data_IF_524218013001
#
_entry.id   IF_524218013001
#
_cell.length_a   1.000
_cell.length_b   1.000
_cell.length_c   1.000
_cell.angle_alpha   90.00
_cell.angle_beta   90.00
_cell.angle_gamma   90.00
#
_symmetry.space_group_name_H-M   'P 1'
#
loop_
_entity.id
_entity.type
_entity.pdbx_description
1 polymer ?
#
# COMPACT_ATOMS: atom_id res chain seq x y z
N UNK A 1 -32.83 64.86 -60.69
CA UNK A 1 -33.51 63.17 -60.86
C UNK A 1 -31.98 62.52 -60.55
N UNK A 2 -30.96 62.56 -60.77
CA UNK A 2 -29.51 61.66 -60.66
C UNK A 2 -29.37 61.61 -59.32
N UNK A 3 -29.69 62.60 -58.61
CA UNK A 3 -28.81 62.61 -56.75
C UNK A 3 -29.58 61.67 -56.21
N UNK A 4 -31.07 61.51 -56.46
CA UNK A 4 -31.71 60.88 -55.65
C UNK A 4 -31.71 58.83 -56.14
N UNK A 5 -31.44 59.00 -57.43
CA UNK A 5 -30.87 57.35 -58.16
C UNK A 5 -29.66 57.17 -57.41
N UNK A 6 -28.54 57.75 -57.35
CA UNK A 6 -27.55 57.47 -56.73
C UNK A 6 -27.41 57.59 -55.38
N UNK A 7 -28.12 57.87 -54.81
CA UNK A 7 -28.52 57.57 -53.14
C UNK A 7 -28.93 56.02 -52.98
N UNK A 8 -30.09 56.06 -54.03
CA UNK A 8 -30.61 54.53 -53.36
C UNK A 8 -29.62 53.71 -53.93
N UNK A 9 -28.77 53.83 -55.09
CA UNK A 9 -28.00 52.89 -55.24
C UNK A 9 -27.36 52.18 -54.39
N UNK A 10 -26.15 53.47 -53.88
CA UNK A 10 -25.34 53.85 -52.64
C UNK A 10 -26.01 52.91 -51.51
N UNK A 11 -27.38 52.93 -50.80
CA UNK A 11 -27.98 52.51 -50.48
C UNK A 11 -28.36 50.88 -50.09
N UNK A 12 -28.30 50.55 -51.52
CA UNK A 12 -28.94 49.34 -51.62
C UNK A 12 -27.54 47.93 -51.90
N UNK A 13 -26.17 49.19 -52.24
CA UNK A 13 -24.68 48.50 -52.04
C UNK A 13 -24.74 47.97 -50.81
N UNK A 14 -25.05 49.12 -50.25
CA UNK A 14 -24.49 49.17 -48.70
C UNK A 14 -25.42 47.71 -47.77
N UNK A 15 -26.52 47.49 -48.05
CA UNK A 15 -27.57 46.56 -47.63
C UNK A 15 -27.06 45.32 -48.17
N UNK A 16 -26.80 45.14 -49.53
CA UNK A 16 -26.05 43.73 -50.01
C UNK A 16 -25.01 43.76 -49.52
N UNK A 17 -23.83 43.94 -49.01
CA UNK A 17 -22.51 44.22 -48.30
C UNK A 17 -22.87 43.63 -46.97
N UNK A 18 -24.01 44.05 -46.16
CA UNK A 18 -24.22 43.83 -44.80
C UNK A 18 -25.08 42.49 -44.75
N UNK A 19 -25.85 42.36 -45.88
CA UNK A 19 -26.67 40.69 -45.76
C UNK A 19 -25.43 39.91 -46.20
N UNK A 20 -24.44 40.15 -46.85
CA UNK A 20 -23.30 39.26 -47.62
C UNK A 20 -22.42 39.06 -46.50
N UNK A 21 -22.69 39.64 -45.47
CA UNK A 21 -21.63 39.92 -44.33
C UNK A 21 -22.04 38.82 -43.15
N UNK A 22 -23.60 39.31 -42.86
CA UNK A 22 -24.14 38.22 -42.09
C UNK A 22 -24.43 36.90 -42.20
N UNK A 23 -25.01 36.59 -43.71
CA UNK A 23 -24.54 35.49 -44.22
C UNK A 23 -23.25 34.77 -44.51
N UNK A 24 -22.38 35.26 -44.82
CA UNK A 24 -21.14 34.95 -44.58
C UNK A 24 -20.78 34.36 -43.17
N UNK A 25 -21.02 35.30 -41.76
CA UNK A 25 -20.98 35.44 -40.61
C UNK A 25 -21.46 33.59 -39.91
N UNK A 26 -23.07 33.70 -40.83
CA UNK A 26 -24.07 32.66 -40.56
C UNK A 26 -23.17 31.04 -41.03
N UNK A 27 -23.10 31.64 -41.80
CA UNK A 27 -22.41 30.33 -42.44
C UNK A 27 -21.23 30.09 -42.33
N UNK A 28 -19.70 30.39 -41.38
CA UNK A 28 -19.66 30.62 -40.63
C UNK A 28 -18.78 29.80 -39.37
N UNK A 29 -20.77 29.65 -38.98
CA UNK A 29 -20.57 28.08 -38.06
C UNK A 29 -20.44 26.62 -38.74
N UNK A 30 -18.61 26.93 -39.21
CA UNK A 30 -18.25 25.00 -39.58
C UNK A 30 -18.02 24.30 -38.35
N UNK A 31 -19.42 23.83 -38.25
CA UNK A 31 -18.98 22.22 -37.63
C UNK A 31 -17.50 21.59 -37.61
N UNK A 32 -16.53 22.79 -36.73
CA UNK A 32 -15.78 21.68 -36.38
C UNK A 32 -16.10 21.26 -34.70
N UNK A 33 -16.56 20.12 -35.33
CA UNK A 33 -16.77 19.44 -33.99
C UNK A 33 -16.01 19.89 -32.65
N UNK A 34 -16.02 20.41 -31.91
CA UNK A 34 -15.61 20.97 -31.08
C UNK A 34 -15.23 19.98 -29.48
N UNK A 35 -14.69 18.98 -30.21
CA UNK A 35 -14.18 17.71 -29.32
C UNK A 35 -13.73 17.81 -28.59
N UNK A 36 -14.02 17.63 -27.27
CA UNK A 36 -13.77 18.29 -26.05
C UNK A 36 -11.66 17.62 -26.18
N UNK A 37 -11.01 18.60 -25.91
CA UNK A 37 -9.40 18.29 -26.06
C UNK A 37 -9.09 17.38 -25.12
N UNK A 38 -8.45 16.35 -24.57
CA UNK A 38 -8.06 16.02 -23.29
C UNK A 38 -6.57 15.84 -23.35
N UNK A 39 -6.33 15.82 -22.54
CA UNK A 39 -4.12 15.59 -22.43
C UNK A 39 -4.53 14.18 -21.74
N UNK A 40 -3.73 13.08 -22.00
CA UNK A 40 -3.56 11.79 -21.89
C UNK A 40 -2.04 11.92 -21.07
N UNK A 41 -2.23 10.71 -20.28
CA UNK A 41 -0.87 10.22 -20.24
C UNK A 41 -0.45 10.61 -18.81
N UNK A 42 -0.63 10.39 -17.56
CA UNK A 42 -0.01 9.82 -16.85
C UNK A 42 -0.26 8.55 -16.09
N UNK A 43 0.40 7.70 -16.07
CA UNK A 43 0.66 6.12 -15.44
C UNK A 43 1.46 6.43 -14.32
N UNK A 44 0.86 5.61 -13.32
CA UNK A 44 1.03 6.11 -12.04
C UNK A 44 1.15 4.55 -11.37
N UNK A 45 1.81 4.57 -9.85
CA UNK A 45 1.43 3.42 -9.17
C UNK A 45 1.94 4.02 -7.34
N UNK A 46 1.55 3.39 -6.84
CA UNK A 46 1.85 3.52 -5.17
C UNK A 46 3.39 3.31 -5.34
N UNK A 47 4.56 4.43 -5.64
CA UNK A 47 5.79 3.55 -5.35
C UNK A 47 6.11 2.71 -3.83
N UNK A 48 5.37 3.04 -2.78
CA UNK A 48 5.93 2.29 -1.61
C UNK A 48 5.29 0.45 -2.02
N UNK A 49 4.35 0.54 -2.21
CA UNK A 49 3.51 -0.57 -2.44
C UNK A 49 3.34 -1.68 -3.47
N UNK A 50 3.83 -0.49 -5.03
CA UNK A 50 3.39 -1.45 -6.51
C UNK A 50 4.60 -0.54 -7.10
N UNK A 51 5.69 -0.84 -7.02
CA UNK A 51 6.70 -0.22 -7.60
C UNK A 51 6.08 -0.90 -9.29
N UNK A 52 6.05 0.25 -10.09
CA UNK A 52 6.07 -0.18 -11.46
C UNK A 52 6.55 0.17 -12.71
N UNK A 53 7.72 -0.18 -13.33
CA UNK A 53 8.04 0.42 -14.81
C UNK A 53 7.33 0.18 -16.00
N UNK A 54 6.97 0.86 -16.68
CA UNK A 54 6.61 1.19 -18.09
C UNK A 54 7.20 0.77 -18.54
N UNK A 55 7.48 -0.49 -19.45
CA UNK A 55 7.95 -0.75 -20.90
C UNK A 55 7.38 -0.50 -22.10
N UNK A 56 6.17 -0.07 -22.60
CA UNK A 56 5.64 -0.01 -23.46
C UNK A 56 4.29 0.82 -23.23
N UNK A 57 3.45 1.67 -23.40
CA UNK A 57 2.48 2.11 -23.37
C UNK A 57 1.82 2.77 -25.05
N UNK A 58 0.50 3.00 -25.09
CA UNK A 58 -0.09 3.94 -26.39
C UNK A 58 -1.56 3.78 -25.92
N UNK A 59 -2.06 5.00 -26.43
CA UNK A 59 -3.52 5.07 -26.58
C UNK A 59 -3.27 5.60 -28.16
N UNK A 60 -5.03 4.67 -28.21
CA UNK A 60 -5.23 4.61 -29.88
C UNK A 60 -6.53 5.15 -30.09
N UNK A 61 -6.45 6.41 -30.80
CA UNK A 61 -7.75 6.69 -31.04
C UNK A 61 -8.69 6.50 -32.23
N UNK A 62 -10.07 6.60 -32.53
CA UNK A 62 -10.86 6.44 -33.55
C UNK A 62 -10.41 6.36 -34.66
N UNK A 63 -9.01 7.33 -35.41
CA UNK A 63 -8.92 7.52 -36.70
C UNK A 63 -7.27 6.52 -36.79
N UNK A 64 -6.87 5.44 -35.95
CA UNK A 64 -5.49 4.73 -35.59
C UNK A 64 -4.37 5.84 -35.50
N UNK A 65 -4.54 7.27 -34.82
CA UNK A 65 -3.59 7.79 -34.81
C UNK A 65 -3.17 7.20 -33.21
N UNK A 66 -2.13 6.82 -32.68
CA UNK A 66 -1.23 6.32 -31.75
C UNK A 66 -0.29 7.35 -31.29
N UNK A 67 -0.39 7.60 -30.18
CA UNK A 67 0.01 8.58 -28.90
C UNK A 67 0.84 7.44 -28.13
N UNK A 68 1.91 7.45 -28.08
CA UNK A 68 3.28 6.86 -27.21
C UNK A 68 3.40 7.35 -26.11
N UNK A 69 4.85 6.09 -25.49
CA UNK A 69 5.18 6.03 -24.42
C UNK A 69 5.62 7.65 -23.81
N UNK A 70 5.79 8.61 -24.69
CA UNK A 70 6.21 9.47 -24.12
C UNK A 70 5.08 10.38 -23.52
N UNK A 71 4.19 10.48 -24.32
CA UNK A 71 3.09 10.99 -23.65
C UNK A 71 2.67 10.69 -22.20
N UNK A 72 3.36 9.69 -21.66
CA UNK A 72 2.75 8.79 -20.13
C UNK A 72 4.05 9.43 -18.96
N UNK A 73 4.62 10.37 -19.30
CA UNK A 73 5.81 10.93 -18.50
C UNK A 73 6.78 10.31 -19.21
N UNK A 74 7.88 11.29 -18.34
CA UNK A 74 9.32 11.14 -18.44
C UNK A 74 9.85 9.96 -17.54
N UNK A 75 9.04 8.86 -17.09
CA UNK A 75 9.44 8.12 -16.23
C UNK A 75 9.40 6.64 -17.28
N UNK A 76 9.86 6.67 -18.28
CA UNK A 76 10.50 6.01 -19.37
C UNK A 76 11.53 5.11 -19.22
N UNK A 77 11.56 3.91 -18.42
CA UNK A 77 12.76 3.05 -17.82
C UNK A 77 13.18 3.37 -16.21
N UNK A 78 12.65 4.43 -15.70
CA UNK A 78 12.53 4.12 -14.17
C UNK A 78 11.21 3.84 -13.16
N UNK A 79 11.11 3.61 -12.23
CA UNK A 79 10.07 3.22 -11.57
C UNK A 79 9.39 4.30 -11.65
N UNK A 80 7.54 4.22 -11.74
CA UNK A 80 6.91 4.99 -11.72
C UNK A 80 6.61 5.28 -10.46
N UNK A 81 6.33 6.90 -9.70
CA UNK A 81 6.49 7.57 -8.83
C UNK A 81 4.94 7.90 -8.59
N UNK A 82 4.30 8.66 -7.41
CA UNK A 82 3.20 8.92 -6.71
C UNK A 82 2.64 8.51 -6.30
N UNK A 83 1.18 8.47 -5.62
CA UNK A 83 0.35 8.06 -4.83
C UNK A 83 -0.70 7.93 -5.66
N UNK A 84 -0.99 6.71 -5.19
CA UNK A 84 -2.70 6.29 -6.07
C UNK A 84 -3.38 7.07 -5.89
N UNK A 85 -4.24 7.35 -7.14
CA UNK A 85 -5.22 8.14 -7.07
C UNK A 85 -5.10 9.76 -6.89
N UNK A 86 -4.44 10.42 -6.61
CA UNK A 86 -3.74 11.59 -6.75
C UNK A 86 -3.38 12.17 -8.02
N UNK A 87 -2.33 11.21 -8.94
CA UNK A 87 -1.77 11.62 -9.79
C UNK A 87 -0.94 12.58 -9.57
N UNK A 88 -0.04 11.79 -10.46
CA UNK A 88 1.40 12.77 -10.99
C UNK A 88 1.19 14.26 -11.70
N UNK A 89 0.95 15.18 -11.15
CA UNK A 89 1.34 16.65 -11.73
C UNK A 89 0.03 17.13 -12.80
N UNK A 90 0.29 17.90 -12.94
CA UNK A 90 -0.56 18.45 -14.31
C UNK A 90 0.39 17.97 -15.29
N UNK A 91 0.07 16.69 -16.22
CA UNK A 91 0.90 16.56 -17.66
C UNK A 91 0.30 17.59 -18.12
N UNK A 92 1.06 18.39 -19.05
CA UNK A 92 1.10 19.05 -20.30
C UNK A 92 0.94 17.93 -21.32
N UNK A 93 0.10 17.36 -21.30
CA UNK A 93 0.00 15.79 -22.26
C UNK A 93 -0.80 16.70 -23.81
N UNK A 94 -0.76 16.05 -24.81
CA UNK A 94 -0.85 16.37 -25.78
C UNK A 94 -2.65 16.42 -26.24
N UNK A 95 -2.63 17.32 -26.47
CA UNK A 95 -4.53 17.50 -26.73
C UNK A 95 -4.97 16.49 -27.71
N UNK A 96 -6.00 15.42 -27.25
CA UNK A 96 -6.34 14.92 -28.04
C UNK A 96 -7.89 14.26 -27.91
N UNK A 97 -8.34 13.95 -28.69
CA UNK A 97 -10.05 12.96 -28.50
C UNK A 97 -10.02 11.75 -27.50
N UNK A 98 -10.78 11.85 -26.80
CA UNK A 98 -10.96 10.11 -26.35
C UNK A 98 -10.17 9.27 -27.15
N UNK A 99 -9.87 8.48 -26.27
CA UNK A 99 -9.16 7.00 -26.95
C UNK A 99 -10.04 6.11 -27.00
N UNK A 100 -9.71 5.31 -27.97
CA UNK A 100 -10.80 4.33 -28.11
C UNK A 100 -10.34 2.70 -27.52
N UNK A 101 -8.62 2.29 -27.53
CA UNK A 101 -7.75 1.43 -27.20
C UNK A 101 -6.94 1.98 -26.17
N UNK A 102 -6.30 1.02 -25.13
CA UNK A 102 -4.99 1.52 -24.49
C UNK A 102 -4.44 0.05 -25.26
N UNK A 103 -2.79 -0.38 -25.41
CA UNK A 103 -1.98 -1.11 -25.01
C UNK A 103 -1.08 -0.83 -24.08
N UNK A 104 -0.63 -1.49 -23.18
CA UNK A 104 -0.10 -1.09 -22.02
C UNK A 104 0.74 -2.25 -21.79
N UNK A 105 2.41 -2.44 -21.16
CA UNK A 105 3.11 -3.58 -21.12
C UNK A 105 4.03 -2.74 -19.44
N UNK A 106 3.99 -3.27 -18.70
CA UNK A 106 4.51 -2.80 -17.40
C UNK A 106 5.48 -3.97 -16.66
N UNK A 107 6.40 -3.74 -15.90
CA UNK A 107 6.91 -4.88 -14.91
C UNK A 107 6.65 -4.27 -13.82
N UNK A 108 6.20 -5.30 -12.90
CA UNK A 108 6.03 -4.92 -11.42
C UNK A 108 7.16 -5.41 -10.86
N UNK A 109 7.86 -4.68 -10.11
CA UNK A 109 8.93 -4.59 -9.31
C UNK A 109 9.20 -5.60 -8.18
N UNK A 110 7.86 -5.48 -7.26
CA UNK A 110 7.50 -6.35 -6.10
C UNK A 110 7.32 -7.95 -6.78
N UNK A 111 6.32 -7.96 -8.02
CA UNK A 111 6.36 -9.43 -8.86
C UNK A 111 7.29 -10.12 -9.87
N UNK A 112 8.31 -9.54 -9.87
CA UNK A 112 9.50 -9.76 -10.86
C UNK A 112 8.53 -10.25 -12.12
N UNK A 113 7.25 -9.44 -12.83
CA UNK A 113 6.39 -9.96 -13.81
C UNK A 113 6.25 -9.35 -14.06
N UNK A 114 6.21 -9.61 -15.93
CA UNK A 114 5.69 -8.30 -17.09
C UNK A 114 4.37 -8.71 -17.07
N UNK A 115 3.46 -7.64 -17.64
CA UNK A 115 1.93 -7.51 -17.66
C UNK A 115 2.20 -7.30 -18.60
N UNK A 116 0.95 -7.57 -19.73
CA UNK A 116 0.37 -6.88 -21.00
C UNK A 116 -1.32 -6.64 -20.54
N UNK A 117 -1.27 -5.82 -21.13
CA UNK A 117 -2.64 -5.44 -21.54
C UNK A 117 -3.20 -4.41 -22.81
N UNK A 118 -4.11 -5.00 -23.92
CA UNK A 118 -4.34 -4.67 -24.90
C UNK A 118 -6.40 -4.43 -24.60
N UNK A 119 -6.45 -3.46 -24.34
CA UNK A 119 -7.79 -2.88 -24.13
C UNK A 119 -8.76 -2.15 -24.85
N UNK A 120 -10.22 -2.16 -25.40
CA UNK A 120 -10.99 -1.41 -25.79
C UNK A 120 -11.78 -0.46 -24.39
N UNK A 121 -11.42 0.70 -24.43
CA UNK A 121 -11.94 2.21 -23.71
C UNK A 121 -13.68 2.12 -23.48
N UNK A 122 -14.50 2.14 -22.66
CA UNK A 122 -15.62 3.04 -22.93
C UNK A 122 -16.10 4.13 -23.25
N UNK A 123 -15.89 4.23 -24.53
CA UNK A 123 -15.69 6.16 -24.72
C UNK A 123 -16.31 6.81 -24.37
N UNK A 124 -18.03 6.31 -24.54
CA UNK A 124 -19.28 6.90 -24.19
C UNK A 124 -19.38 6.95 -22.45
N UNK A 125 -18.86 6.02 -21.86
CA UNK A 125 -18.94 6.39 -20.50
C UNK A 125 -17.44 7.46 -19.97
N UNK A 126 -16.55 7.19 -20.43
CA UNK A 126 -15.45 7.97 -19.96
C UNK A 126 -16.46 9.42 -20.85
N UNK A 127 -16.50 9.82 -22.04
CA UNK A 127 -16.97 10.90 -21.79
C UNK A 127 -17.80 12.15 -20.82
N UNK A 128 -19.17 11.29 -20.45
CA UNK A 128 -19.51 11.47 -19.06
C UNK A 128 -19.19 11.71 -17.95
N UNK A 129 -17.56 10.73 -17.87
CA UNK A 129 -17.07 10.91 -16.50
C UNK A 129 -16.58 11.99 -16.44
N UNK A 130 -16.26 12.51 -17.91
CA UNK A 130 -15.10 14.01 -18.08
C UNK A 130 -15.76 14.72 -18.01
N UNK A 131 -16.90 14.73 -18.74
CA UNK A 131 -18.16 15.95 -18.77
C UNK A 131 -18.41 16.02 -16.29
N UNK A 132 -18.88 14.93 -16.34
CA UNK A 132 -19.08 15.28 -14.66
C UNK A 132 -17.85 15.56 -14.11
N UNK A 133 -16.66 15.34 -13.61
CA UNK A 133 -15.02 15.37 -13.53
C UNK A 133 -14.64 17.03 -13.55
N UNK A 134 -15.70 17.93 -14.52
CA UNK A 134 -14.49 18.55 -15.16
C UNK A 134 -13.15 18.43 -15.91
N UNK A 135 -13.82 17.34 -15.98
CA UNK A 135 -11.89 16.38 -16.49
C UNK A 135 -11.29 17.07 -17.78
N UNK A 136 -10.15 16.67 -17.22
CA UNK A 136 -8.90 17.28 -18.67
C UNK A 136 -7.87 16.31 -18.88
N UNK A 137 -7.62 15.28 -17.84
CA UNK A 137 -6.63 14.13 -18.11
C UNK A 137 -7.19 13.02 -17.35
N UNK A 138 -6.63 11.99 -18.11
CA UNK A 138 -7.04 11.03 -18.23
C UNK A 138 -5.76 9.47 -17.58
N UNK A 139 -5.68 9.31 -16.51
CA UNK A 139 -4.68 8.78 -15.33
C UNK A 139 -4.92 6.73 -15.57
N UNK A 140 -4.07 6.15 -15.37
CA UNK A 140 -3.30 4.79 -15.90
C UNK A 140 -2.83 4.65 -14.51
N UNK A 141 -3.39 3.73 -13.35
CA UNK A 141 -2.75 3.25 -12.52
C UNK A 141 -2.83 1.99 -12.90
N UNK A 142 -1.39 1.76 -12.14
CA UNK A 142 -0.89 0.25 -12.78
C UNK A 142 -0.36 -0.51 -11.03
N UNK A 143 -1.01 -1.59 -11.04
CA UNK A 143 -1.09 -2.25 -9.81
C UNK A 143 -0.13 -3.72 -9.54
N UNK A 144 0.12 -4.75 -8.45
CA UNK A 144 0.42 -6.30 -8.32
C UNK A 144 -0.99 -7.03 -8.93
N UNK A 145 -0.69 -8.19 -9.33
CA UNK A 145 -1.69 -8.81 -9.99
C UNK A 145 -2.11 -8.18 -11.08
N UNK A 146 -1.23 -7.99 -12.12
CA UNK A 146 -1.84 -7.62 -13.34
C UNK A 146 -3.20 -5.99 -13.53
N UNK A 147 -3.42 -5.62 -12.35
CA UNK A 147 -4.32 -4.40 -12.17
C UNK A 147 -4.47 -3.49 -12.46
N UNK A 148 -4.84 -3.33 -13.46
CA UNK A 148 -4.91 -1.71 -14.24
C UNK A 148 -6.14 -1.17 -13.68
N UNK A 149 -6.02 0.35 -13.53
CA UNK A 149 -7.19 1.25 -13.29
C UNK A 149 -7.45 2.33 -14.17
N UNK A 150 -8.45 2.94 -15.04
CA UNK A 150 -8.14 4.43 -15.12
C UNK A 150 -9.35 4.78 -14.61
N UNK A 151 -8.83 6.79 -14.70
CA UNK A 151 -9.11 7.40 -13.90
C UNK A 151 -9.58 8.64 -14.78
N UNK A 152 -10.00 9.48 -14.94
CA UNK A 152 -10.44 10.97 -15.58
C UNK A 152 -9.84 11.88 -14.17
N UNK A 153 -9.36 12.63 -13.96
CA UNK A 153 -8.83 13.61 -13.29
C UNK A 153 -9.38 15.10 -13.81
N UNK A 154 -9.85 15.70 -13.09
CA UNK A 154 -10.55 17.36 -13.07
C UNK A 154 -10.72 17.92 -11.83
N UNK A 155 -11.13 19.06 -12.11
CA UNK A 155 -11.29 20.13 -11.13
C UNK A 155 -12.07 19.57 -9.83
N UNK A 156 -12.66 18.76 -9.90
CA UNK A 156 -13.69 17.87 -8.92
C UNK A 156 -13.10 16.76 -8.82
N UNK A 157 -11.55 16.64 -8.77
CA UNK A 157 -11.07 15.18 -8.22
C UNK A 157 -11.08 14.33 -9.35
N UNK A 158 -10.89 13.36 -8.64
CA UNK A 158 -10.11 11.79 -9.60
C UNK A 158 -11.50 11.13 -9.38
N UNK A 159 -12.29 10.70 -10.66
CA UNK A 159 -13.25 9.49 -10.79
C UNK A 159 -12.85 8.61 -11.42
N UNK A 160 -13.37 7.56 -10.82
CA UNK A 160 -12.82 5.98 -11.55
C UNK A 160 -13.64 5.92 -12.81
N UNK A 161 -13.25 5.43 -13.97
CA UNK A 161 -13.63 4.92 -15.41
C UNK A 161 -14.03 3.43 -15.17
N UNK A 162 -13.30 2.73 -15.47
CA UNK A 162 -13.17 0.84 -15.34
C UNK A 162 -11.75 0.74 -14.77
N UNK A 163 -11.75 -0.71 -14.41
CA UNK A 163 -10.89 -1.59 -13.91
C UNK A 163 -10.48 -3.05 -14.68
N UNK A 164 -9.15 -3.14 -15.21
CA UNK A 164 -9.57 -4.17 -15.96
C UNK A 164 -7.92 -5.26 -15.64
N UNK A 165 -7.95 -6.21 -15.67
CA UNK A 165 -6.86 -6.88 -15.32
C UNK A 165 -5.92 -7.96 -16.76
N UNK A 166 -4.63 -7.30 -16.41
CA UNK A 166 -3.72 -8.04 -17.53
C UNK A 166 -3.51 -9.40 -16.90
N UNK A 167 -2.78 -10.11 -17.93
CA UNK A 167 -2.55 -11.68 -17.85
C UNK A 167 -0.76 -11.27 -17.86
N UNK A 168 0.17 -11.74 -17.03
CA UNK A 168 1.23 -11.79 -16.95
C UNK A 168 2.01 -12.87 -18.45
N UNK A 169 3.11 -11.91 -18.59
CA UNK A 169 4.03 -12.57 -20.11
C UNK A 169 5.11 -12.64 -19.85
N UNK A 170 5.75 -13.57 -20.85
CA UNK A 170 7.24 -13.33 -20.75
C UNK A 170 7.48 -12.82 -22.15
N UNK A 171 8.46 -11.54 -21.93
CA UNK A 171 8.65 -10.55 -23.00
C UNK A 171 9.85 -11.22 -23.89
N UNK A 172 9.83 -11.01 -25.39
CA UNK A 172 10.79 -11.89 -26.17
C UNK A 172 12.10 -10.86 -26.31
N UNK A 173 12.70 -11.04 -25.26
CA UNK A 173 14.04 -10.35 -25.17
C UNK A 173 15.30 -10.23 -26.21
N UNK A 174 14.57 -10.79 -27.39
CA UNK A 174 15.30 -10.70 -28.21
C UNK A 174 15.50 -8.92 -29.42
N UNK A 175 13.81 -8.76 -28.85
CA UNK A 175 13.60 -6.94 -29.32
C UNK A 175 13.03 -6.23 -28.22
N UNK A 176 13.32 -6.99 -27.17
CA UNK A 176 13.05 -5.98 -26.15
C UNK A 176 13.88 -4.62 -26.04
N UNK A 177 13.34 -3.78 -25.01
CA UNK A 177 14.40 -2.45 -25.23
C UNK A 177 14.94 -1.73 -23.87
N UNK A 178 16.46 -3.04 -24.47
CA UNK A 178 17.24 -2.99 -22.95
C UNK A 178 18.74 -2.38 -23.77
N UNK A 179 18.93 -2.28 -22.48
CA UNK A 179 20.40 -1.43 -22.67
C UNK A 179 21.78 -2.45 -22.36
N UNK A 180 22.43 -2.44 -23.52
CA UNK A 180 23.78 -3.96 -23.83
C UNK A 180 22.84 -4.80 -23.69
N UNK A 181 23.86 -6.18 -24.16
CA UNK A 181 23.37 -7.92 -23.87
C UNK A 181 23.08 -7.91 -22.76
N UNK A 182 22.28 -7.25 -21.54
CA UNK A 182 21.65 -7.61 -20.39
C UNK A 182 20.85 -9.01 -20.79
N UNK A 183 20.63 -9.89 -19.67
CA UNK A 183 19.23 -10.67 -19.70
C UNK A 183 18.29 -10.07 -18.77
N UNK A 184 16.98 -10.77 -18.77
CA UNK A 184 15.64 -10.55 -18.02
C UNK A 184 16.04 -10.31 -16.44
N UNK A 185 17.11 -10.96 -15.91
CA UNK A 185 17.05 -10.91 -14.26
C UNK A 185 17.99 -9.56 -14.73
N UNK A 186 19.12 -9.64 -14.92
CA UNK A 186 19.81 -8.09 -14.81
C UNK A 186 18.67 -6.98 -15.24
N UNK A 187 17.79 -6.56 -16.17
CA UNK A 187 17.26 -5.61 -16.42
C UNK A 187 16.32 -5.41 -15.13
N UNK A 188 15.62 -6.62 -14.58
CA UNK A 188 14.70 -6.51 -13.29
C UNK A 188 15.23 -6.00 -12.62
N UNK A 189 17.21 -6.52 -11.86
CA UNK A 189 17.62 -6.33 -10.96
C UNK A 189 17.77 -4.68 -11.19
N UNK A 190 18.17 -3.99 -12.44
CA UNK A 190 19.09 -2.97 -12.72
C UNK A 190 17.80 -1.83 -12.73
N UNK A 191 16.54 -2.51 -12.58
CA UNK A 191 15.65 -1.37 -12.73
C UNK A 191 14.86 -1.76 -10.88
N UNK A 192 15.24 -2.41 -10.60
CA UNK A 192 15.03 -2.93 -8.76
C UNK A 192 16.69 -1.65 -8.30
N UNK A 193 17.52 -1.81 -8.88
CA UNK A 193 18.31 -1.31 -8.09
C UNK A 193 18.36 0.73 -8.42
N UNK A 194 17.05 0.78 -9.53
CA UNK A 194 16.76 2.14 -9.09
C UNK A 194 16.02 3.17 -8.18
N UNK A 195 15.33 1.88 -7.42
CA UNK A 195 14.44 2.15 -6.38
C UNK A 195 15.19 2.47 -5.02
N UNK A 196 15.11 3.91 -4.21
CA UNK A 196 16.21 3.62 -3.62
C UNK A 196 16.02 2.83 -1.59
N UNK A 197 17.00 2.74 -1.32
CA UNK A 197 17.14 1.74 -0.49
C UNK A 197 16.34 1.86 0.68
N UNK A 198 15.56 2.75 1.10
CA UNK A 198 14.53 2.91 1.79
C UNK A 198 13.07 2.54 1.29
N UNK A 199 12.94 3.14 0.25
CA UNK A 199 11.97 2.36 -0.54
C UNK A 199 11.55 0.90 -0.90
N UNK A 200 12.90 0.23 -1.30
CA UNK A 200 12.96 -1.23 -1.15
C UNK A 200 12.68 -1.63 -0.07
N UNK A 201 13.73 -1.11 0.95
CA UNK A 201 13.27 -1.62 2.24
C UNK A 201 11.66 -1.51 2.93
N UNK A 202 10.89 -0.89 2.42
CA UNK A 202 9.12 -0.75 2.19
C UNK A 202 8.61 -1.80 1.68
N UNK A 203 9.06 -1.75 0.23
CA UNK A 203 8.42 -2.61 -0.50
C UNK A 203 8.92 -4.23 -0.12
N UNK A 204 10.00 -4.43 0.52
CA UNK A 204 10.44 -5.65 1.22
C UNK A 204 9.54 -5.98 2.84
N UNK A 205 9.07 -5.13 3.56
CA UNK A 205 8.48 -5.18 4.48
C UNK A 205 6.62 -5.61 4.00
N UNK A 206 6.54 -5.15 3.05
CA UNK A 206 5.27 -5.25 2.54
C UNK A 206 5.07 -6.65 1.58
N UNK A 207 6.52 -7.59 1.31
CA UNK A 207 5.80 -8.78 0.56
C UNK A 207 5.69 -9.47 1.28
N UNK A 208 5.31 -10.77 1.00
CA UNK A 208 4.75 -12.42 1.40
C UNK A 208 6.21 -13.12 1.86
N UNK A 209 5.89 -13.85 2.85
CA UNK A 209 7.12 -14.58 3.29
C UNK A 209 7.37 -15.58 1.84
N UNK A 210 6.79 -15.94 1.46
CA UNK A 210 7.33 -16.67 0.23
C UNK A 210 7.95 -16.18 -0.97
N UNK A 211 7.98 -14.80 -0.72
CA UNK A 211 8.72 -14.33 -1.93
C UNK A 211 9.83 -13.99 -1.82
N UNK A 212 10.17 -14.50 -0.55
CA UNK A 212 11.97 -13.92 -0.04
C UNK A 212 13.14 -15.10 -0.85
N UNK A 213 13.76 -14.35 -1.21
CA UNK A 213 14.85 -14.84 -2.34
C UNK A 213 16.01 -15.01 -1.01
N UNK A 214 16.55 -16.19 -0.81
CA UNK A 214 18.31 -16.39 -0.10
C UNK A 214 19.04 -16.05 -1.06
N UNK A 215 20.30 -15.26 -0.05
CA UNK A 215 21.35 -15.04 -1.09
C UNK A 215 22.19 -16.05 -0.42
N UNK A 216 23.40 -17.24 -1.20
CA UNK A 216 24.07 -18.55 -0.19
C UNK A 216 23.29 -18.55 0.71
N UNK A 217 22.38 -19.02 0.88
CA UNK A 217 21.48 -19.41 2.04
C UNK A 217 20.89 -18.41 3.29
N UNK A 218 21.10 -17.41 3.42
CA UNK A 218 20.88 -16.43 3.91
C UNK A 218 19.78 -15.76 2.76
N UNK A 219 18.71 -15.36 4.32
CA UNK A 219 17.50 -14.51 3.67
C UNK A 219 17.78 -13.31 4.68
N UNK A 220 16.94 -12.00 3.91
CA UNK A 220 16.90 -11.08 4.99
C UNK A 220 15.48 -10.30 4.64
N UNK A 221 14.78 -10.04 5.41
CA UNK A 221 13.27 -9.35 5.82
C UNK A 221 12.88 -8.30 6.77
N UNK A 222 12.34 -8.06 6.26
CA UNK A 222 11.88 -6.48 7.53
C UNK A 222 10.36 -7.20 8.03
N UNK A 223 10.35 -7.42 9.43
CA UNK A 223 9.53 -8.01 9.96
C UNK A 223 8.94 -6.92 10.79
N UNK A 224 7.68 -6.63 11.61
CA UNK A 224 7.23 -6.65 12.65
C UNK A 224 7.68 -7.48 13.99
N UNK A 225 8.64 -6.64 15.07
CA UNK A 225 8.63 -7.33 16.01
C UNK A 225 7.66 -7.38 16.92
N UNK A 226 7.42 -8.61 17.69
CA UNK A 226 6.46 -9.08 18.33
C UNK A 226 6.49 -8.92 19.91
N UNK A 227 7.99 -9.89 20.44
CA UNK A 227 8.69 -9.73 21.48
C UNK A 227 9.52 -11.41 21.50
N UNK A 228 10.40 -11.72 22.46
CA UNK A 228 11.92 -12.10 22.68
C UNK A 228 11.38 -13.34 23.64
N UNK A 229 11.28 -14.38 23.85
CA UNK A 229 10.88 -15.33 24.45
C UNK A 229 11.69 -16.73 24.71
N UNK A 230 12.26 -16.91 26.33
CA UNK A 230 13.10 -18.70 26.25
C UNK A 230 12.06 -19.35 25.72
N UNK A 231 12.01 -20.37 25.35
CA UNK A 231 11.63 -21.78 24.75
C UNK A 231 12.42 -22.35 25.16
N UNK A 232 12.16 -23.26 26.06
CA UNK A 232 13.06 -24.67 27.20
C UNK A 232 14.78 -23.75 27.22
N UNK A 233 15.62 -23.75 26.03
CA UNK A 233 16.78 -23.43 26.36
C UNK A 233 17.56 -22.73 25.37
N UNK A 234 16.65 -22.33 24.54
CA UNK A 234 16.64 -21.66 22.98
C UNK A 234 15.71 -20.20 23.12
N UNK A 235 16.66 -19.42 23.09
CA UNK A 235 15.99 -17.66 22.90
C UNK A 235 14.98 -17.48 21.25
N UNK A 236 14.05 -17.43 21.58
CA UNK A 236 13.17 -17.42 20.33
C UNK A 236 12.71 -15.88 19.63
N UNK A 237 12.97 -15.72 18.88
CA UNK A 237 12.47 -14.15 18.22
C UNK A 237 11.26 -14.83 17.77
N UNK A 238 10.22 -13.80 18.16
CA UNK A 238 8.96 -14.22 17.73
C UNK A 238 8.39 -12.45 16.86
N UNK A 239 8.22 -12.59 15.33
CA UNK A 239 7.56 -11.54 14.83
C UNK A 239 6.81 -12.24 13.41
N UNK A 240 6.38 -10.76 13.05
CA UNK A 240 5.13 -10.80 12.22
C UNK A 240 5.51 -10.47 10.75
N UNK A 241 4.84 -11.17 9.53
CA UNK A 241 5.19 -10.01 8.26
C UNK A 241 4.00 -10.17 7.47
N UNK A 242 2.51 -9.23 7.51
CA UNK A 242 1.56 -9.39 7.07
C UNK A 242 0.97 -10.10 8.46
N UNK A 243 0.17 -11.21 7.03
CA UNK A 243 -0.79 -12.26 8.02
C UNK A 243 0.09 -13.80 8.65
N UNK A 244 1.34 -13.32 8.28
CA UNK A 244 2.37 -14.70 8.60
C UNK A 244 3.16 -14.39 10.11
N UNK A 245 3.14 -15.62 10.75
CA UNK A 245 4.12 -15.19 12.22
C UNK A 245 5.09 -16.20 12.23
N UNK A 246 6.56 -15.82 12.74
CA UNK A 246 7.57 -16.89 12.30
C UNK A 246 8.01 -16.61 13.74
N UNK A 247 8.41 -17.62 13.83
CA UNK A 247 9.33 -17.61 15.12
C UNK A 247 10.80 -17.96 14.69
N UNK A 248 11.82 -17.29 14.68
CA UNK A 248 13.23 -17.71 14.53
C UNK A 248 13.64 -17.93 16.44
N UNK A 249 14.95 -19.16 15.86
CA UNK A 249 16.06 -19.63 17.24
C UNK A 249 16.57 -18.12 16.82
N UNK A 250 17.13 -17.61 18.15
CA UNK A 250 18.03 -16.35 18.11
C UNK A 250 19.40 -17.09 19.02
N UNK A 251 20.53 -17.16 18.35
CA UNK A 251 21.90 -17.61 18.80
C UNK A 251 22.10 -16.63 19.97
N UNK A 252 21.73 -15.27 19.52
CA UNK A 252 22.32 -14.47 20.29
C UNK A 252 21.51 -13.42 21.40
N UNK A 253 21.99 -13.04 22.34
CA UNK A 253 21.03 -11.88 22.98
C UNK A 253 20.40 -10.80 22.36
N UNK A 254 19.40 -10.62 21.83
CA UNK A 254 19.23 -9.09 21.06
C UNK A 254 19.54 -7.75 21.45
N UNK A 255 19.06 -6.76 20.75
CA UNK A 255 19.31 -5.71 21.72
C UNK A 255 18.12 -5.53 22.72
N UNK A 256 18.08 -5.15 23.96
CA UNK A 256 17.21 -4.95 24.93
C UNK A 256 16.51 -4.07 24.69
N UNK A 257 16.41 -3.29 23.13
CA UNK A 257 15.46 -1.79 22.96
C UNK A 257 14.42 -1.82 21.82
N UNK A 258 14.03 -3.01 21.31
CA UNK A 258 12.96 -3.74 20.82
C UNK A 258 11.68 -3.65 21.89
N UNK A 259 10.51 -2.38 21.02
CA UNK A 259 8.99 -3.09 21.78
C UNK A 259 8.25 -3.54 20.45
N UNK A 260 7.56 -4.12 21.05
CA UNK A 260 6.15 -4.58 20.05
C UNK A 260 5.51 -3.26 18.97
N UNK A 261 5.60 -4.14 17.96
CA UNK A 261 5.40 -2.98 16.64
C UNK A 261 6.80 -2.27 15.89
N UNK A 262 7.70 -2.20 16.56
CA UNK A 262 8.86 -2.11 16.01
C UNK A 262 9.13 -2.56 14.22
N UNK A 263 9.23 -2.26 13.48
CA UNK A 263 10.06 -2.90 12.26
C UNK A 263 11.20 -2.58 12.62
N UNK A 264 11.70 -4.14 12.24
CA UNK A 264 13.24 -4.67 12.52
C UNK A 264 13.74 -5.22 11.15
N UNK A 265 14.32 -5.34 10.61
CA UNK A 265 15.41 -6.12 9.46
C UNK A 265 16.07 -7.49 10.20
N UNK A 266 15.53 -8.33 9.48
CA UNK A 266 16.15 -9.31 10.23
C UNK A 266 16.83 -10.35 9.27
N UNK A 267 17.75 -10.63 9.23
CA UNK A 267 18.90 -11.94 8.41
C UNK A 267 19.13 -12.78 9.36
N UNK A 268 18.59 -13.74 8.62
CA UNK A 268 18.55 -14.78 8.63
C UNK A 268 18.65 -16.15 8.01
N UNK A 269 18.84 -17.69 7.94
CA UNK A 269 19.21 -18.86 7.64
C UNK A 269 18.35 -19.59 7.95
N UNK A 270 17.77 -20.87 6.95
CA UNK A 270 17.19 -22.16 7.58
C UNK A 270 18.50 -22.99 7.58
N UNK A 271 18.11 -23.97 9.30
CA UNK A 271 19.73 -25.13 9.31
C UNK A 271 19.03 -25.82 9.66
N UNK A 272 19.30 -27.58 9.70
CA UNK A 272 18.95 -28.36 9.79
C UNK A 272 19.60 -28.75 11.72
N UNK A 273 18.57 -29.57 12.79
CA UNK A 273 18.74 -29.40 13.86
C UNK A 273 19.12 -30.84 14.21
N UNK A 274 19.49 -31.64 13.96
CA UNK A 274 19.79 -32.93 14.66
C UNK A 274 19.37 -33.12 16.42
N UNK A 275 18.18 -33.87 16.44
CA UNK A 275 17.73 -34.37 17.70
C UNK A 275 18.18 -36.22 18.05
N UNK A 276 19.19 -36.17 18.99
CA UNK A 276 19.39 -37.76 18.80
C UNK A 276 18.38 -38.26 19.93
N UNK A 277 18.18 -39.64 19.47
CA UNK A 277 17.60 -40.18 20.83
C UNK A 277 18.24 -41.42 20.89
N UNK A 278 17.66 -42.21 21.82
CA UNK A 278 18.85 -42.68 22.96
C UNK A 278 19.18 -44.27 22.56
N UNK A 279 18.69 -44.50 21.16
CA UNK A 279 18.38 -45.77 20.43
C UNK A 279 19.66 -45.60 18.73
N UNK A 280 20.58 -44.47 19.38
CA UNK A 280 21.16 -43.98 18.37
C UNK A 280 20.84 -43.00 17.36
N UNK A 281 19.63 -43.13 16.85
CA UNK A 281 18.96 -42.78 15.64
C UNK A 281 18.76 -41.17 15.65
N UNK A 282 19.06 -40.55 14.99
CA UNK A 282 18.90 -38.89 14.50
C UNK A 282 17.45 -38.27 14.33
N UNK A 283 16.68 -37.29 14.02
CA UNK A 283 15.61 -36.74 13.26
C UNK A 283 16.24 -35.36 12.83
N UNK A 284 16.18 -34.83 12.00
CA UNK A 284 16.87 -33.35 11.43
C UNK A 284 15.24 -32.86 11.44
N UNK A 285 15.23 -31.78 12.06
CA UNK A 285 14.52 -30.45 11.90
C UNK A 285 15.02 -29.40 11.12
N UNK A 286 14.33 -28.89 10.30
CA UNK A 286 14.85 -27.50 9.29
C UNK A 286 14.39 -26.13 10.64
N UNK A 287 14.76 -25.66 10.68
CA UNK A 287 14.65 -24.70 12.02
C UNK A 287 15.69 -23.02 11.55
N UNK A 288 14.44 -21.84 11.89
CA UNK A 288 15.50 -20.93 11.26
C UNK A 288 15.90 -20.00 12.25
N UNK A 289 17.49 -19.50 11.91
CA UNK A 289 18.59 -19.25 12.66
C UNK A 289 18.70 -17.26 12.74
N UNK A 290 18.07 -16.83 13.46
CA UNK A 290 18.70 -15.30 13.19
C UNK A 290 20.33 -15.61 13.61
N UNK A 291 20.97 -14.13 12.39
CA UNK A 291 22.20 -13.86 12.30
C UNK A 291 22.53 -12.91 12.79
N UNK A 292 21.32 -11.85 12.84
CA UNK A 292 21.51 -10.39 12.88
C UNK A 292 20.28 -10.05 12.48
N UNK A 293 19.85 -8.83 13.67
CA UNK A 293 18.92 -7.94 13.73
C UNK A 293 19.15 -6.84 13.94
N UNK A 294 18.66 -5.88 13.05
CA UNK A 294 18.27 -4.20 13.67
C UNK A 294 17.47 -3.27 13.77
N UNK A 295 16.84 -2.40 14.21
CA UNK A 295 15.89 -1.39 14.18
C UNK A 295 15.82 -0.86 12.90
N UNK A 296 14.47 -0.97 12.36
CA UNK A 296 14.65 0.13 10.59
C UNK A 296 13.75 0.80 10.87
N UNK A 297 12.67 0.99 11.79
CA UNK A 297 12.00 2.16 12.31
C UNK A 297 10.81 1.46 13.73
N UNK A 298 11.13 2.47 14.41
CA UNK A 298 10.09 2.46 15.96
C UNK A 298 8.50 2.65 15.11
N UNK A 299 7.96 1.43 16.06
CA UNK A 299 6.41 1.47 16.33
C UNK A 299 6.09 2.34 17.13
N UNK A 300 4.53 2.38 17.22
CA UNK A 300 3.60 3.57 17.84
C UNK A 300 4.31 3.44 19.52
N UNK A 301 4.28 2.05 19.93
CA UNK A 301 4.53 1.82 21.04
C UNK A 301 6.11 2.33 21.65
N UNK A 302 7.14 2.10 21.09
CA UNK A 302 8.84 2.40 21.04
C UNK A 302 8.63 4.46 21.19
N UNK A 303 8.00 4.72 20.22
CA UNK A 303 7.54 6.29 19.76
C UNK A 303 6.73 7.10 21.21
N UNK A 304 5.86 5.96 21.75
CA UNK A 304 5.35 6.70 23.14
C UNK A 304 6.32 6.45 24.26
N UNK A 305 6.90 5.34 24.27
CA UNK A 305 7.59 5.44 25.90
C UNK A 305 8.55 6.72 26.05
N UNK A 306 9.24 6.81 24.20
CA UNK A 306 10.23 7.78 24.41
C UNK A 306 9.81 9.01 24.74
N UNK A 307 8.11 9.36 24.36
CA UNK A 307 7.33 10.35 24.67
C UNK A 307 7.40 10.52 26.13
N UNK A 308 7.31 9.60 26.93
CA UNK A 308 7.01 9.69 28.36
C UNK A 308 5.75 9.25 28.63
N UNK A 309 5.59 7.39 27.98
CA UNK A 309 4.20 6.45 28.70
C UNK A 309 3.97 6.85 30.14
N UNK A 310 2.63 6.70 30.54
CA UNK A 310 2.56 6.62 32.02
C UNK A 310 2.93 5.02 32.63
N UNK A 311 3.54 4.76 33.30
CA UNK A 311 3.44 3.75 33.92
C UNK A 311 2.33 3.10 34.49
N UNK A 312 2.50 1.45 33.58
CA UNK A 312 1.43 0.96 34.22
C UNK A 312 1.57 0.47 35.73
N UNK A 313 0.34 -0.27 36.03
CA UNK A 313 0.53 -0.52 37.26
C UNK A 313 -0.92 -1.62 37.25
N UNK A 314 -0.61 -3.07 37.71
CA UNK A 314 -1.68 -4.15 37.21
C UNK A 314 -1.90 -4.63 38.59
N UNK A 315 -2.93 -4.85 38.43
CA UNK A 315 -3.78 -5.93 39.97
C UNK A 315 -3.89 -7.03 39.45
N UNK A 316 -3.82 -8.10 39.95
CA UNK A 316 -4.27 -9.13 39.96
C UNK A 316 -5.14 -9.99 41.13
N UNK A 317 -6.61 -10.27 40.80
CA UNK A 317 -7.34 -10.86 41.35
C UNK A 317 -6.87 -11.97 42.21
N UNK A 318 -5.97 -12.85 41.20
CA UNK A 318 -5.43 -14.40 41.46
C UNK A 318 -3.79 -13.87 41.62
N UNK A 319 -3.36 -15.09 43.15
CA UNK A 319 -2.25 -15.23 42.95
C UNK A 319 -1.55 -15.99 42.01
N UNK A 320 -2.10 -16.87 41.27
CA UNK A 320 -1.40 -17.76 39.99
C UNK A 320 -1.13 -17.07 39.11
N UNK A 321 -1.03 -15.84 38.58
CA UNK A 321 -0.38 -14.94 37.55
C UNK A 321 0.42 -14.86 37.33
N UNK A 322 1.19 -14.96 38.47
CA UNK A 322 3.06 -15.22 38.67
C UNK A 322 3.56 -15.74 38.39
N UNK A 323 3.99 -15.51 36.78
CA UNK A 323 5.05 -16.20 36.11
C UNK A 323 5.42 -15.40 34.92
N UNK A 324 6.29 -15.64 34.15
CA UNK A 324 6.76 -14.73 33.20
C UNK A 324 5.88 -14.25 31.79
N UNK A 325 4.76 -14.95 32.23
CA UNK A 325 3.69 -14.12 31.44
C UNK A 325 3.22 -12.63 32.02
N UNK A 326 3.72 -12.39 33.47
CA UNK A 326 2.86 -11.18 34.07
C UNK A 326 3.88 -9.97 33.19
N UNK A 327 5.03 -10.43 32.73
CA UNK A 327 5.79 -9.51 32.34
C UNK A 327 5.50 -9.03 30.59
N UNK A 328 5.39 -10.27 29.93
CA UNK A 328 4.33 -10.31 28.73
C UNK A 328 2.83 -9.70 28.63
N UNK A 329 2.14 -9.74 29.65
CA UNK A 329 1.18 -9.38 29.91
C UNK A 329 1.07 -7.61 29.79
N UNK A 330 1.94 -7.16 30.74
CA UNK A 330 2.39 -5.61 30.92
C UNK A 330 2.84 -5.10 29.14
N UNK A 331 3.82 -5.87 28.50
CA UNK A 331 4.06 -5.76 27.51
C UNK A 331 2.69 -5.32 26.54
N UNK A 332 2.41 -6.28 26.56
CA UNK A 332 1.13 -6.51 25.71
C UNK A 332 -0.04 -5.55 25.67
N UNK A 333 -0.24 -4.93 26.75
CA UNK A 333 -1.25 -3.87 27.51
C UNK A 333 -0.75 -2.18 26.90
N UNK A 334 0.43 -2.18 27.04
CA UNK A 334 1.43 -1.36 26.46
C UNK A 334 1.43 -1.03 25.21
N UNK A 335 1.03 -1.95 24.14
CA UNK A 335 1.21 -2.05 22.86
C UNK A 335 -0.21 -1.76 22.13
N UNK A 336 -1.54 -2.19 23.68
CA UNK A 336 -2.69 -1.98 23.02
C UNK A 336 -2.97 -0.56 23.27
N UNK A 337 -2.49 -0.38 24.45
CA UNK A 337 -2.66 1.10 24.69
C UNK A 337 -1.93 2.29 23.58
N UNK A 338 -1.37 2.06 23.25
CA UNK A 338 -0.22 2.24 22.01
C UNK A 338 -1.02 2.81 21.06
N UNK A 339 -1.92 1.68 20.62
CA UNK A 339 -2.64 1.88 19.30
C UNK A 339 -4.03 1.41 19.31
N UNK A 340 -4.59 1.69 20.74
CA UNK A 340 -6.50 1.79 20.62
C UNK A 340 -6.40 3.39 20.04
N UNK A 341 -7.85 2.95 18.90
CA UNK A 341 -8.18 4.27 18.58
C UNK A 341 -9.27 4.85 19.76
N UNK A 342 -9.61 4.15 20.85
CA UNK A 342 -10.71 4.85 21.47
C UNK A 342 -10.07 5.88 22.70
N UNK A 343 -10.91 6.86 22.02
CA UNK A 343 -10.63 8.44 22.62
C UNK A 343 -10.04 8.82 24.01
N UNK A 344 -10.64 8.03 24.94
CA UNK A 344 -11.00 7.89 26.72
C UNK A 344 -9.52 7.68 26.66
N UNK A 345 -9.05 6.13 26.54
CA UNK A 345 -7.66 5.12 26.37
C UNK A 345 -6.46 6.62 26.22
N UNK A 346 -6.94 7.29 24.96
CA UNK A 346 -5.41 7.74 23.87
C UNK A 346 -5.42 9.40 25.11
N UNK A 347 -6.63 9.86 25.72
CA UNK A 347 -6.29 10.85 26.18
C UNK A 347 -5.96 10.83 27.58
N UNK A 348 -6.10 9.39 28.28
CA UNK A 348 -5.32 8.86 29.49
C UNK A 348 -3.65 8.53 29.14
N UNK A 349 -3.33 8.26 28.55
CA UNK A 349 -1.99 7.56 27.77
C UNK A 349 -1.31 9.09 27.10
N UNK A 350 -1.93 9.87 26.52
CA UNK A 350 -1.18 10.81 25.70
C UNK A 350 -0.83 11.99 26.56
N UNK A 351 -2.47 12.36 27.43
CA UNK A 351 -2.01 13.59 28.16
C UNK A 351 -1.45 13.39 29.78
N UNK A 352 -2.02 12.32 30.26
CA UNK A 352 -1.69 11.96 31.91
C UNK A 352 -0.35 11.50 32.15
N UNK A 353 1.00 11.52 31.15
CA UNK A 353 1.77 11.23 31.34
C UNK A 353 2.53 10.46 32.65
N UNK A 354 2.63 11.58 34.12
CA UNK A 354 2.75 11.43 35.26
C UNK A 354 2.05 10.21 35.84
N UNK A 355 0.90 10.03 35.61
CA UNK A 355 0.04 9.66 36.28
C UNK A 355 -0.23 7.97 36.16
N UNK A 356 -0.17 7.03 36.96
CA UNK A 356 0.04 5.49 36.40
C UNK A 356 -1.35 5.28 35.85
N UNK A 357 -1.38 4.47 35.07
CA UNK A 357 -2.48 4.04 34.23
C UNK A 357 -2.60 2.67 35.03
N UNK A 358 -3.56 2.54 35.39
CA UNK A 358 -4.01 1.21 36.35
C UNK A 358 -4.78 0.02 35.41
N UNK A 359 -4.32 -1.42 35.77
CA UNK A 359 -5.16 -1.79 35.10
C UNK A 359 -5.83 -3.37 36.00
N UNK A 360 -6.69 -3.92 35.75
CA UNK A 360 -7.43 -5.12 36.65
C UNK A 360 -6.91 -6.32 36.05
N UNK A 361 -6.00 -7.79 36.19
CA UNK A 361 -6.23 -8.74 35.57
C UNK A 361 -7.08 -9.78 36.38
N UNK A 362 -8.18 -10.62 35.75
CA UNK A 362 -8.92 -11.53 36.50
C UNK A 362 -9.59 -12.43 35.03
N UNK A 363 -9.42 -13.85 35.55
CA UNK A 363 -9.74 -15.03 34.91
C UNK A 363 -11.25 -14.85 34.17
N UNK A 364 -11.19 -15.02 32.78
CA UNK A 364 -12.30 -15.21 31.76
C UNK A 364 -12.13 -16.55 31.65
N UNK A 365 -13.48 -16.87 31.62
CA UNK A 365 -14.12 -18.74 31.06
C UNK A 365 -14.83 -17.96 29.87
N UNK A 366 -14.13 -18.93 28.73
CA UNK A 366 -15.24 -18.50 27.47
C UNK A 366 -16.30 -19.13 27.71
N UNK A 367 -16.84 -19.51 26.75
CA UNK A 367 -18.43 -20.45 26.33
C UNK A 367 -17.46 -21.61 25.73
N UNK A 368 -16.66 -22.03 24.82
CA UNK A 368 -15.85 -23.08 24.64
C UNK A 368 -15.20 -23.94 26.24
N UNK A 369 -15.43 -23.47 27.61
CA UNK A 369 -14.87 -24.11 28.88
C UNK A 369 -13.59 -23.49 28.70
N UNK A 370 -12.59 -23.04 27.54
CA UNK A 370 -10.85 -22.20 27.46
C UNK A 370 -11.53 -21.58 28.73
N UNK A 371 -10.31 -21.71 29.49
CA UNK A 371 -9.84 -20.00 30.72
C UNK A 371 -8.72 -19.71 29.48
N UNK A 372 -8.97 -18.23 30.10
CA UNK A 372 -8.15 -16.82 29.66
C UNK A 372 -8.39 -15.89 30.58
N UNK A 373 -7.86 -14.37 30.14
CA UNK A 373 -7.62 -13.38 30.79
C UNK A 373 -8.64 -12.56 31.25
N UNK A 374 -9.19 -11.51 31.91
CA UNK A 374 -10.26 -10.33 31.39
C UNK A 374 -8.86 -9.42 32.15
N UNK A 375 -8.98 -8.38 31.05
CA UNK A 375 -8.74 -7.12 31.42
C UNK A 375 -9.00 -5.47 31.54
N UNK A 376 -9.09 -5.36 32.21
CA UNK A 376 -9.86 -3.76 33.22
C UNK A 376 -8.95 -2.99 33.14
N UNK A 377 -9.41 -1.86 31.83
CA UNK A 377 -8.49 -0.61 32.02
C UNK A 377 -9.37 0.49 32.83
N UNK A 378 -8.52 1.00 33.55
CA UNK A 378 -8.85 2.22 34.41
C UNK A 378 -8.33 3.70 34.39
N UNK A 379 -8.53 4.16 33.21
CA UNK A 379 -8.06 5.48 32.90
C UNK A 379 -8.14 6.62 33.27
N UNK A 380 -9.60 6.81 34.01
CA UNK A 380 -10.01 7.91 34.93
C UNK A 380 -10.09 7.66 35.86
N UNK A 381 -9.65 8.32 37.13
CA UNK A 381 -10.22 8.39 38.52
C UNK A 381 -11.73 8.28 39.07
N UNK A 382 -12.40 9.02 37.66
CA UNK A 382 -14.30 8.82 37.89
C UNK A 382 -14.60 7.35 37.33
N UNK A 383 -15.75 6.51 37.69
CA UNK A 383 -15.68 5.45 37.80
C UNK A 383 -16.45 5.28 36.18
N UNK A 384 -16.86 6.17 35.59
CA UNK A 384 -17.72 5.40 34.60
C UNK A 384 -17.19 5.56 33.81
N UNK A 385 -15.96 4.82 32.99
CA UNK A 385 -15.07 4.19 31.80
C UNK A 385 -13.87 3.38 32.67
N UNK A 386 -13.98 2.21 31.78
CA UNK A 386 -13.31 1.16 32.02
C UNK A 386 -13.41 0.18 30.72
N UNK A 387 -11.92 -0.01 30.30
CA UNK A 387 -11.72 -1.04 28.95
C UNK A 387 -11.98 -1.88 29.07
N UNK A 388 -12.77 -3.09 28.45
CA UNK A 388 -12.44 -4.23 28.86
C UNK A 388 -11.62 -5.24 27.75
N UNK A 389 -10.90 -5.70 27.58
CA UNK A 389 -10.00 -6.51 26.84
C UNK A 389 -9.44 -8.10 27.44
N UNK A 390 -9.25 -8.82 26.37
CA UNK A 390 -9.47 -10.16 26.51
C UNK A 390 -8.28 -10.69 26.10
N UNK A 391 -6.99 -11.61 26.75
CA UNK A 391 -6.43 -12.42 26.48
C UNK A 391 -6.85 -13.85 25.82
N UNK A 392 -6.54 -13.97 24.40
CA UNK A 392 -6.94 -15.42 24.18
C UNK A 392 -6.28 -16.49 24.58
N UNK A 393 -6.84 -17.28 24.80
CA UNK A 393 -6.90 -19.04 25.82
C UNK A 393 -5.27 -19.50 24.67
N UNK A 394 -5.73 -19.60 23.65
CA UNK A 394 -4.70 -20.54 22.27
C UNK A 394 -3.82 -19.37 21.60
N UNK A 395 -3.81 -18.11 21.99
CA UNK A 395 -2.57 -17.51 21.28
C UNK A 395 -2.45 -16.26 22.75
N UNK A 396 -1.64 -16.27 23.37
CA UNK A 396 -1.11 -15.78 24.43
C UNK A 396 0.08 -14.25 24.11
N UNK A 397 -0.72 -13.86 22.57
CA UNK A 397 0.53 -12.55 22.34
C UNK A 397 -1.23 -11.78 21.94
N UNK A 398 -2.15 -12.37 21.84
CA UNK A 398 -3.25 -11.61 21.12
C UNK A 398 -4.57 -11.53 22.63
N UNK A 399 -4.69 -9.68 22.20
CA UNK A 399 -5.85 -9.10 22.89
C UNK A 399 -6.86 -8.92 22.05
N UNK A 400 -8.25 -9.10 22.50
CA UNK A 400 -9.45 -9.32 21.80
C UNK A 400 -9.74 -8.12 22.47
N UNK A 401 -10.98 -7.55 22.01
CA UNK A 401 -12.26 -6.87 22.64
C UNK A 401 -13.30 -7.31 22.64
N UNK A 402 -14.44 -7.24 23.00
CA UNK A 402 -15.32 -7.76 24.03
C UNK A 402 -16.55 -8.39 22.18
N UNK A 403 -16.54 -7.61 20.99
CA UNK A 403 -16.84 -7.94 19.96
C UNK A 403 -16.48 -9.52 19.38
N UNK A 404 -14.96 -9.02 19.52
CA UNK A 404 -14.10 -10.27 18.70
C UNK A 404 -14.18 -11.60 19.88
N UNK A 405 -14.55 -11.59 20.75
CA UNK A 405 -15.11 -12.10 21.31
C UNK A 405 -15.78 -13.26 21.23
N UNK A 406 -17.10 -12.53 21.39
CA UNK A 406 -18.23 -13.42 20.83
C UNK A 406 -18.42 -13.86 19.69
N UNK A 407 -17.47 -13.47 18.37
CA UNK A 407 -16.86 -14.22 17.12
C UNK A 407 -16.37 -15.20 16.94
N UNK A 408 -15.45 -15.54 18.37
CA UNK A 408 -14.40 -16.67 18.70
C UNK A 408 -15.22 -17.60 19.74
N UNK A 409 -16.13 -17.18 20.29
CA UNK A 409 -16.77 -18.27 21.04
C UNK A 409 -17.65 -18.77 20.25
N UNK A 410 -18.04 -18.61 18.94
CA UNK A 410 -18.94 -19.31 17.93
C UNK A 410 -18.30 -20.18 16.93
N UNK A 411 -16.86 -20.19 17.50
CA UNK A 411 -16.15 -20.85 16.10
C UNK A 411 -15.52 -22.03 17.27
#
# INVERSE_FOLDING_TARGET
MEKRTRNITLLISITLIALLGIYYFLLRKTDELDLPKYTWGSAISDKYRWPMVVVNASFISSDGVTLGIADFGNEQFEPLSGKWGIGNGDTTGTLAPLPVSLNVEWLSLREKLFYKASVNLPTKKMDSIFRSANGRQLIVGLATEGKLTLWAKGSKGLLEIQKFTAKSYEPNWEVFPKKNDEDQSAYIQRMYNKVSNAERDEINASASLSDEESTNGIFNGIYTYITQQKIAKQEMLLVHKLKDSLGFVSQNTLPNTYSQGDLIKVRWRVADVFSYKNDGTSTSTKTLFVIRTELYKKGKLSLLLEKGMPPLTAFYEQERIFDEKTLLLGDLVAFYLANADDIDIRNAVDKRKKQPLKYTVSDYRYNNGKVGYQIIITPVKDPDFAKHIYLHPSSPLRLLEWQEVKQNENN
#
